data_IF_793658055428
#
_entry.id   IF_793658055428
#
_cell.length_a   1.000
_cell.length_b   1.000
_cell.length_c   1.000
_cell.angle_alpha   90.00
_cell.angle_beta   90.00
_cell.angle_gamma   90.00
#
_symmetry.space_group_name_H-M   'P 1'
#
loop_
_entity.id
_entity.type
_entity.pdbx_description
1 polymer ?
#
# COMPACT_ATOMS: atom_id res chain seq x y z
N UNK A 1 21.29 38.56 15.61
CA UNK A 1 21.31 37.27 14.51
C UNK A 1 22.68 37.07 14.79
N UNK A 2 23.69 37.20 14.87
CA UNK A 2 25.05 36.72 15.22
C UNK A 2 25.45 35.96 16.75
N UNK A 3 24.45 36.18 17.01
CA UNK A 3 25.17 34.64 18.21
C UNK A 3 24.24 33.87 18.02
N UNK A 4 23.51 33.86 17.25
CA UNK A 4 22.52 32.04 17.07
C UNK A 4 23.57 31.55 15.93
N UNK A 5 24.44 31.88 14.99
CA UNK A 5 25.89 30.98 14.25
C UNK A 5 26.70 30.82 14.83
N UNK A 6 26.87 30.99 16.60
CA UNK A 6 27.99 30.16 17.33
C UNK A 6 27.67 28.81 17.51
N UNK A 7 25.89 28.47 17.32
CA UNK A 7 25.53 27.18 18.07
C UNK A 7 25.02 26.74 17.22
N UNK A 8 24.52 27.21 15.87
CA UNK A 8 23.88 26.25 14.84
C UNK A 8 24.51 26.85 13.31
N UNK A 9 24.51 25.30 12.70
CA UNK A 9 24.95 26.07 11.52
C UNK A 9 23.92 26.35 10.40
N UNK A 10 23.87 27.90 10.63
CA UNK A 10 23.28 28.31 9.93
C UNK A 10 23.62 28.94 8.14
N UNK A 11 22.39 28.41 7.45
CA UNK A 11 22.63 28.69 5.98
C UNK A 11 21.64 30.00 5.87
N UNK A 12 22.18 31.00 5.16
CA UNK A 12 21.34 32.15 4.19
C UNK A 12 20.61 31.54 2.64
N UNK A 13 19.67 31.64 2.75
CA UNK A 13 19.21 31.52 1.45
C UNK A 13 19.22 32.79 0.50
N UNK A 14 19.70 32.30 -0.64
CA UNK A 14 19.64 33.45 -1.67
C UNK A 14 18.26 33.87 -2.55
N UNK A 15 17.67 34.65 -3.08
CA UNK A 15 16.90 34.71 -3.78
C UNK A 15 16.96 34.24 -5.01
N UNK A 16 16.18 32.81 -5.64
CA UNK A 16 16.59 32.48 -6.90
C UNK A 16 14.99 32.29 -7.54
N UNK A 17 15.05 31.92 -9.06
CA UNK A 17 13.60 31.51 -9.31
C UNK A 17 13.33 30.18 -9.54
N UNK A 18 14.09 29.64 -8.69
CA UNK A 18 13.55 27.84 -7.66
C UNK A 18 13.24 28.06 -6.52
N UNK A 19 12.93 29.34 -5.65
CA UNK A 19 13.27 29.23 -4.67
C UNK A 19 11.61 28.32 -3.62
N UNK A 20 10.60 28.20 -4.18
CA UNK A 20 9.46 27.56 -3.68
C UNK A 20 10.29 25.69 -3.82
N UNK A 21 10.74 25.70 -4.69
CA UNK A 21 11.51 24.40 -4.84
C UNK A 21 12.64 24.22 -3.95
N UNK A 22 13.46 25.32 -3.99
CA UNK A 22 14.62 24.76 -2.83
C UNK A 22 14.19 24.79 -1.28
N UNK A 23 13.13 26.21 -1.13
CA UNK A 23 12.45 26.29 0.47
C UNK A 23 11.96 24.72 0.68
N UNK A 24 10.68 23.99 -0.23
CA UNK A 24 10.23 22.58 -0.05
C UNK A 24 10.93 21.49 0.29
N UNK A 25 12.31 21.29 -0.79
CA UNK A 25 12.95 20.41 -0.23
C UNK A 25 13.66 20.38 0.94
N UNK A 26 14.35 21.66 1.32
CA UNK A 26 14.74 21.65 2.80
C UNK A 26 13.79 21.94 3.90
N UNK A 27 12.54 21.91 3.95
CA UNK A 27 11.62 22.09 4.94
C UNK A 27 11.10 20.28 4.80
N UNK A 28 10.92 19.56 3.58
CA UNK A 28 10.82 17.98 3.59
C UNK A 28 11.95 17.54 4.23
N UNK A 29 13.39 17.80 4.17
CA UNK A 29 14.61 17.24 5.08
C UNK A 29 14.51 17.87 6.47
N UNK A 30 13.62 18.43 7.47
CA UNK A 30 13.56 18.65 8.40
C UNK A 30 14.38 19.41 8.81
N UNK A 31 14.54 20.74 7.94
CA UNK A 31 14.96 21.85 8.37
C UNK A 31 14.06 22.81 8.98
N UNK A 32 14.56 23.94 9.63
CA UNK A 32 13.95 24.77 9.92
C UNK A 32 14.03 26.36 9.64
N UNK A 33 12.99 26.46 8.70
CA UNK A 33 13.57 28.13 8.20
C UNK A 33 12.72 29.15 8.97
N UNK A 34 13.60 30.17 8.75
CA UNK A 34 13.25 31.03 9.67
C UNK A 34 13.50 32.55 8.68
N UNK A 35 12.46 33.05 8.56
CA UNK A 35 11.93 34.23 7.92
C UNK A 35 12.40 35.66 8.93
N UNK A 36 13.28 36.33 8.79
CA UNK A 36 13.39 37.39 8.89
C UNK A 36 12.65 38.70 8.52
N UNK A 37 11.91 39.07 9.03
CA UNK A 37 10.90 40.26 8.51
C UNK A 37 11.85 41.48 8.31
N UNK A 38 12.65 41.80 8.92
CA UNK A 38 13.30 43.05 9.10
C UNK A 38 14.81 43.29 7.91
N UNK A 39 14.67 41.98 8.15
CA UNK A 39 15.94 42.06 6.85
C UNK A 39 15.96 41.78 5.51
N UNK A 40 14.57 40.92 5.12
CA UNK A 40 13.60 40.31 4.01
C UNK A 40 14.70 39.10 4.10
N UNK A 41 15.89 38.53 4.87
CA UNK A 41 16.66 37.01 4.71
C UNK A 41 15.96 35.86 4.90
N UNK A 42 16.36 34.79 4.45
CA UNK A 42 15.90 33.60 4.98
C UNK A 42 17.04 32.84 5.53
N UNK A 43 16.67 31.99 6.27
CA UNK A 43 17.71 31.10 7.12
C UNK A 43 17.34 29.85 6.95
N UNK A 44 18.01 28.73 6.67
CA UNK A 44 17.74 27.60 7.10
C UNK A 44 18.88 27.04 8.26
N UNK A 45 18.25 26.52 9.12
CA UNK A 45 18.73 25.75 10.23
C UNK A 45 18.35 24.20 10.18
N UNK A 46 19.67 23.37 9.83
CA UNK A 46 19.22 21.57 10.13
C UNK A 46 19.29 21.29 11.73
N UNK A 47 17.56 20.84 11.97
CA UNK A 47 16.93 20.46 13.25
C UNK A 47 16.31 18.91 12.96
N UNK A 48 16.56 18.74 11.63
CA UNK A 48 16.47 16.93 11.77
C UNK A 48 16.73 16.10 12.34
N UNK A 49 15.70 15.84 13.21
CA UNK A 49 15.78 14.09 14.45
C UNK A 49 14.70 13.29 13.63
N UNK A 50 15.14 12.95 12.43
CA UNK A 50 14.11 11.65 12.06
C UNK A 50 14.26 10.13 12.94
N UNK A 51 13.10 10.08 12.98
CA UNK A 51 12.48 8.90 14.15
C UNK A 51 13.48 7.75 14.33
N UNK A 52 14.14 7.68 15.67
CA UNK A 52 15.18 6.72 16.02
C UNK A 52 15.21 5.12 16.62
N UNK A 53 13.72 5.08 16.69
CA UNK A 53 13.46 3.84 17.07
C UNK A 53 13.84 3.07 16.07
N UNK A 54 14.26 1.97 16.65
CA UNK A 54 14.23 0.29 16.27
C UNK A 54 13.17 -0.03 15.19
N UNK A 55 12.50 1.01 14.47
CA UNK A 55 12.21 0.22 12.87
C UNK A 55 12.33 -0.95 12.85
N UNK A 56 11.60 -2.00 13.81
CA UNK A 56 12.18 -3.67 13.02
C UNK A 56 11.33 -3.71 12.15
N UNK A 57 12.22 -5.31 11.27
CA UNK A 57 12.02 -5.50 10.41
C UNK A 57 10.24 -5.76 10.08
N UNK A 58 9.59 -5.82 8.77
CA UNK A 58 7.99 -5.57 8.74
C UNK A 58 8.47 -7.16 9.05
N UNK A 59 7.20 -7.66 10.21
CA UNK A 59 6.41 -8.94 10.67
C UNK A 59 5.34 -9.92 9.47
N UNK A 60 5.16 -8.86 8.85
CA UNK A 60 4.16 -9.32 7.73
C UNK A 60 4.75 -9.51 6.61
N UNK A 61 5.61 -8.89 5.96
CA UNK A 61 6.39 -9.18 4.74
C UNK A 61 8.12 -8.96 5.00
N UNK A 62 9.01 -9.99 4.95
CA UNK A 62 9.84 -10.55 5.00
C UNK A 62 10.66 -10.03 3.93
N UNK A 63 11.99 -8.54 3.75
CA UNK A 63 12.14 -8.62 2.58
C UNK A 63 13.39 -9.27 2.20
N UNK A 64 13.96 -9.50 1.32
CA UNK A 64 14.92 -10.66 1.11
C UNK A 64 15.68 -9.74 0.58
N UNK A 65 15.79 -8.28 0.01
CA UNK A 65 16.51 -7.20 -0.29
C UNK A 65 15.96 -6.02 -0.58
N UNK A 66 16.15 -4.88 0.52
CA UNK A 66 15.58 -3.71 0.36
C UNK A 66 15.74 -2.73 1.48
N UNK A 67 14.59 -1.80 1.79
CA UNK A 67 14.52 -1.07 3.10
C UNK A 67 14.08 -2.38 4.10
N UNK A 68 14.13 -2.51 4.98
CA UNK A 68 13.78 -3.45 6.19
C UNK A 68 12.94 -2.92 6.69
N UNK A 69 13.06 -1.34 6.95
CA UNK A 69 11.88 -0.88 8.35
C UNK A 69 10.47 -1.01 7.99
N UNK A 70 9.96 -1.41 8.60
CA UNK A 70 8.34 -1.75 8.75
C UNK A 70 7.49 -0.34 9.01
N UNK A 71 6.07 -0.62 8.62
CA UNK A 71 4.93 0.31 9.68
C UNK A 71 4.81 -0.01 10.98
N UNK A 72 4.36 0.45 11.93
CA UNK A 72 4.33 0.34 13.29
C UNK A 72 2.87 0.99 13.67
N UNK A 73 2.73 0.79 14.91
CA UNK A 73 1.33 0.96 15.25
C UNK A 73 0.64 2.77 15.18
N UNK A 74 1.92 3.43 15.05
CA UNK A 74 1.64 5.23 15.28
C UNK A 74 0.98 5.53 13.22
N UNK A 75 0.33 6.12 13.64
CA UNK A 75 -0.06 6.34 12.18
C UNK A 75 0.53 8.36 11.62
N UNK A 76 0.59 8.31 12.66
CA UNK A 76 1.81 9.58 12.58
C UNK A 76 3.23 9.21 12.39
N UNK A 77 3.79 8.33 12.80
CA UNK A 77 5.10 7.79 12.76
C UNK A 77 5.46 7.11 10.90
N UNK A 78 4.19 6.40 10.90
CA UNK A 78 4.26 6.01 9.23
C UNK A 78 3.88 7.22 8.36
N UNK A 79 3.25 8.25 8.42
CA UNK A 79 3.43 9.18 7.55
C UNK A 79 4.22 10.44 7.47
N UNK A 80 5.17 9.98 8.34
CA UNK A 80 6.65 10.74 8.50
C UNK A 80 7.51 9.35 7.59
N UNK A 81 7.45 8.08 7.89
CA UNK A 81 8.14 7.55 6.86
C UNK A 81 7.76 7.63 5.31
N UNK A 82 6.65 7.51 5.23
CA UNK A 82 6.47 8.23 3.85
C UNK A 82 6.87 9.03 3.23
N UNK A 83 6.56 10.36 3.78
CA UNK A 83 7.29 11.59 4.13
C UNK A 83 8.88 12.04 3.54
N UNK A 84 9.41 11.21 4.28
CA UNK A 84 10.82 11.21 4.16
C UNK A 84 11.17 10.33 3.05
N UNK A 85 10.39 9.59 1.95
CA UNK A 85 10.51 9.20 0.79
C UNK A 85 10.17 9.92 -0.02
N UNK A 86 9.13 10.81 0.38
CA UNK A 86 8.39 11.32 -0.98
C UNK A 86 8.46 13.22 -0.14
N UNK A 87 9.42 13.49 -0.49
CA UNK A 87 9.80 15.00 -1.04
C UNK A 87 9.60 16.04 -1.54
N UNK A 88 8.39 15.83 -1.65
CA UNK A 88 7.35 16.66 -2.80
C UNK A 88 6.03 17.53 -2.09
N UNK A 89 5.67 18.41 -3.11
CA UNK A 89 4.18 19.32 -2.42
C UNK A 89 3.37 18.73 -2.85
N UNK A 90 3.28 17.76 -3.44
CA UNK A 90 1.77 16.62 -4.41
C UNK A 90 1.31 16.31 -3.52
N UNK A 91 2.21 15.37 -2.21
CA UNK A 91 1.75 14.47 -1.43
C UNK A 91 0.74 15.27 -0.43
N UNK A 92 -0.30 15.18 -0.63
CA UNK A 92 -1.67 15.51 0.65
C UNK A 92 -1.82 14.10 1.48
N UNK A 93 -2.16 15.06 2.48
CA UNK A 93 -2.48 13.89 3.61
C UNK A 93 -3.44 14.81 4.52
N UNK A 94 -4.60 14.09 4.89
CA UNK A 94 -5.48 14.36 5.32
C UNK A 94 -6.15 13.58 6.53
N UNK A 95 -6.16 13.68 7.81
CA UNK A 95 -6.82 13.45 9.02
C UNK A 95 -7.96 13.27 9.40
N UNK A 96 -8.73 12.18 9.74
CA UNK A 96 -10.04 12.12 10.16
C UNK A 96 -10.07 11.36 11.33
N UNK A 97 -10.99 11.83 11.80
CA UNK A 97 -11.21 11.10 13.61
C UNK A 97 -12.77 10.08 13.23
N UNK A 98 -12.23 8.86 13.35
CA UNK A 98 -13.86 7.63 13.31
C UNK A 98 -13.57 7.14 14.51
N UNK A 99 -15.25 6.79 14.68
CA UNK A 99 -15.43 5.84 15.81
C UNK A 99 -16.18 7.25 17.13
N UNK A 100 -17.58 6.65 17.32
CA UNK A 100 -17.93 7.37 18.30
C UNK A 100 -17.12 7.79 19.68
N UNK A 101 -16.77 6.36 19.83
CA UNK A 101 -16.05 5.89 21.15
C UNK A 101 -14.52 6.16 21.04
N UNK A 102 -14.00 5.27 20.41
CA UNK A 102 -12.98 4.83 19.99
C UNK A 102 -11.91 6.19 19.71
N UNK A 103 -12.52 7.39 18.86
CA UNK A 103 -12.17 8.57 18.23
C UNK A 103 -11.09 8.41 17.97
N UNK A 104 -10.50 7.54 16.75
CA UNK A 104 -9.24 6.80 16.25
C UNK A 104 -8.53 7.77 15.13
N UNK A 105 -7.20 7.92 15.32
CA UNK A 105 -7.11 8.85 13.49
C UNK A 105 -6.92 7.66 12.15
N UNK A 106 -7.69 8.28 11.16
CA UNK A 106 -7.29 7.70 9.88
C UNK A 106 -6.90 8.86 9.09
N UNK A 107 -5.43 8.55 8.59
CA UNK A 107 -4.70 9.45 7.90
C UNK A 107 -4.99 9.15 5.82
N UNK A 108 -5.57 9.93 5.42
CA UNK A 108 -5.74 9.82 4.53
C UNK A 108 -4.32 10.21 2.93
N UNK A 109 -3.67 9.32 2.52
CA UNK A 109 -2.53 9.82 1.57
C UNK A 109 -2.65 9.73 0.01
N UNK A 110 -2.28 10.88 -0.53
CA UNK A 110 -2.37 10.95 -1.88
C UNK A 110 -1.72 11.76 -2.37
N UNK A 111 -1.35 11.60 -3.72
CA UNK A 111 -0.77 12.52 -5.13
C UNK A 111 -1.88 13.22 -5.63
N UNK A 112 -1.91 14.84 -5.69
CA UNK A 112 -2.86 15.17 -5.86
C UNK A 112 -2.76 15.91 -7.66
N UNK A 113 -1.60 15.42 -7.83
CA UNK A 113 -1.24 15.87 -9.45
C UNK A 113 -1.19 14.19 -10.42
N UNK A 114 -1.55 13.24 -9.42
CA UNK A 114 -1.54 12.05 -10.03
C UNK A 114 -2.72 11.33 -10.00
N UNK A 115 -3.46 11.41 -9.02
CA UNK A 115 -4.56 10.70 -8.32
C UNK A 115 -5.69 11.00 -9.36
N UNK A 116 -6.84 10.08 -9.90
CA UNK A 116 -7.89 10.69 -10.57
C UNK A 116 -9.20 11.67 -9.14
N UNK A 117 -9.59 12.58 -9.99
CA UNK A 117 -10.42 13.05 -9.16
C UNK A 117 -11.35 12.44 -8.54
N UNK A 118 -12.37 11.41 -9.59
CA UNK A 118 -13.25 10.49 -9.00
C UNK A 118 -13.02 9.40 -8.08
N UNK A 119 -12.24 9.13 -7.75
CA UNK A 119 -11.82 8.16 -7.01
C UNK A 119 -11.27 8.69 -5.97
N UNK A 120 -10.96 10.04 -5.33
CA UNK A 120 -10.80 11.00 -4.44
C UNK A 120 -12.01 11.01 -3.90
N UNK A 121 -12.92 11.70 -4.71
CA UNK A 121 -13.85 11.98 -4.18
C UNK A 121 -15.21 11.07 -3.55
N UNK A 122 -14.75 9.86 -4.14
CA UNK A 122 -15.56 8.56 -3.81
C UNK A 122 -15.08 8.14 -2.78
N UNK A 123 -13.69 7.87 -2.26
CA UNK A 123 -12.60 8.11 -0.85
C UNK A 123 -13.17 8.79 0.11
N UNK A 124 -13.15 10.11 -0.19
CA UNK A 124 -13.73 11.27 0.67
C UNK A 124 -14.98 11.14 1.50
N UNK A 125 -15.92 11.05 0.18
CA UNK A 125 -17.07 10.75 0.96
C UNK A 125 -17.11 9.64 1.25
N UNK A 126 -16.74 8.80 0.88
CA UNK A 126 -16.98 7.35 2.05
C UNK A 126 -16.07 6.70 3.63
N UNK A 127 -14.96 7.76 3.75
CA UNK A 127 -14.43 8.18 4.52
C UNK A 127 -15.26 9.03 6.12
N UNK A 128 -15.86 9.80 5.02
CA UNK A 128 -16.92 10.81 6.44
C UNK A 128 -18.03 10.14 6.28
N UNK A 129 -18.61 9.17 5.79
CA UNK A 129 -19.99 8.09 5.98
C UNK A 129 -19.83 7.46 7.34
N UNK A 130 -18.65 6.94 7.51
CA UNK A 130 -18.43 5.99 8.44
C UNK A 130 -18.94 6.39 9.86
N UNK A 131 -19.64 5.52 10.16
CA UNK A 131 -19.98 5.39 11.45
C UNK A 131 -20.25 4.50 12.23
N UNK A 132 -18.98 4.27 12.81
CA UNK A 132 -18.67 2.91 13.65
C UNK A 132 -18.88 3.56 15.09
N UNK A 133 -18.97 2.73 16.31
CA UNK A 133 -19.15 3.08 17.66
C UNK A 133 -17.53 2.98 18.00
N UNK A 134 -16.63 2.03 17.76
CA UNK A 134 -15.25 1.74 18.24
C UNK A 134 -14.41 1.28 16.73
N UNK A 135 -13.71 1.93 16.30
CA UNK A 135 -12.88 1.05 15.75
C UNK A 135 -11.38 0.78 16.12
N UNK A 136 -11.39 -0.77 16.03
CA UNK A 136 -10.09 -1.47 17.10
C UNK A 136 -9.06 -1.93 15.28
N UNK A 137 -9.76 -2.00 14.80
CA UNK A 137 -8.49 -2.70 12.98
C UNK A 137 -8.56 -1.83 12.20
N UNK A 138 -7.57 -1.72 11.42
CA UNK A 138 -7.53 -1.34 10.20
C UNK A 138 -8.26 -2.10 8.84
N UNK A 139 -8.65 -3.59 9.37
CA UNK A 139 -10.15 -4.27 8.58
C UNK A 139 -11.21 -4.03 8.70
N UNK A 140 -11.89 -3.32 10.00
CA UNK A 140 -12.97 -3.12 9.90
C UNK A 140 -13.18 -1.24 8.92
N UNK A 141 -12.54 -0.37 9.16
CA UNK A 141 -12.60 0.75 7.97
C UNK A 141 -12.06 0.13 6.57
N UNK A 142 -11.51 -1.38 6.45
CA UNK A 142 -11.06 -1.99 5.03
C UNK A 142 -12.56 -2.21 4.55
N UNK A 143 -13.57 -2.93 5.59
CA UNK A 143 -14.62 -3.62 5.08
C UNK A 143 -15.64 -2.49 5.13
N UNK A 144 -15.62 -1.26 5.98
CA UNK A 144 -16.49 -0.36 6.06
C UNK A 144 -16.67 0.55 4.34
N UNK A 145 -15.32 0.72 3.85
CA UNK A 145 -15.10 1.33 2.43
C UNK A 145 -15.56 0.40 1.08
N UNK A 146 -16.16 -1.14 1.88
CA UNK A 146 -16.08 -2.17 0.50
C UNK A 146 -18.19 -1.61 0.52
N UNK A 147 -18.75 -1.15 -0.48
CA UNK A 147 -19.39 -1.01 -1.54
C UNK A 147 -20.47 -2.29 -1.83
N UNK A 148 -19.42 -3.31 -1.69
CA UNK A 148 -20.39 -4.45 -2.58
C UNK A 148 -20.00 -5.83 -1.55
N UNK A 149 -20.89 -6.25 -0.98
CA UNK A 149 -21.05 -7.73 -0.67
C UNK A 149 -20.64 -8.90 -1.39
N UNK A 150 -19.97 -8.35 -2.90
CA UNK A 150 -19.97 -9.30 -3.75
C UNK A 150 -19.14 -9.16 -4.47
N UNK A 151 -18.18 -8.47 -4.11
CA UNK A 151 -17.20 -8.27 -5.21
C UNK A 151 -15.88 -9.58 -5.38
N UNK A 152 -15.78 -9.82 -6.22
CA UNK A 152 -14.72 -11.19 -6.40
C UNK A 152 -13.54 -10.98 -6.30
N UNK A 153 -12.93 -9.61 -6.65
CA UNK A 153 -11.62 -9.15 -6.09
C UNK A 153 -11.64 -8.30 -5.15
N UNK A 154 -10.64 -8.16 -4.42
CA UNK A 154 -10.85 -7.02 -2.76
C UNK A 154 -10.07 -5.73 -3.85
N UNK A 155 -11.05 -4.79 -3.16
CA UNK A 155 -10.72 -3.29 -3.28
C UNK A 155 -9.42 -2.58 -2.88
N UNK A 156 -9.09 -2.93 -1.94
CA UNK A 156 -8.33 -2.46 -1.45
C UNK A 156 -7.00 -3.38 -0.88
N UNK A 157 -5.57 -3.20 -0.80
CA UNK A 157 -5.08 -3.95 -0.34
C UNK A 157 -4.11 -3.41 1.00
N UNK A 158 -3.45 -4.30 1.34
CA UNK A 158 -2.52 -4.13 2.60
C UNK A 158 -0.76 -4.11 2.18
N UNK A 159 -0.21 -3.26 3.20
CA UNK A 159 0.88 -3.93 3.17
C UNK A 159 1.53 -2.98 4.86
N UNK A 160 2.61 -3.98 5.27
CA UNK A 160 3.49 -3.60 6.40
C UNK A 160 4.58 -2.44 5.66
N UNK A 161 4.87 -2.55 4.42
CA UNK A 161 6.30 -2.12 3.76
C UNK A 161 5.79 -0.23 3.22
N UNK A 162 6.81 0.66 3.92
CA UNK A 162 6.52 2.08 3.27
C UNK A 162 7.08 2.16 2.37
N UNK A 163 7.89 1.73 1.32
CA UNK A 163 9.01 1.68 0.19
C UNK A 163 7.62 0.87 -0.74
N UNK A 164 6.90 0.05 -0.72
CA UNK A 164 5.54 -0.35 -1.69
C UNK A 164 4.48 0.44 -1.81
N UNK A 165 4.03 1.52 -0.30
CA UNK A 165 3.18 2.15 -0.20
C UNK A 165 3.63 3.83 -1.42
N UNK A 166 4.57 4.52 -0.89
CA UNK A 166 5.09 4.71 -1.86
C UNK A 166 5.39 4.50 -3.18
N UNK A 167 5.32 3.65 -3.61
CA UNK A 167 5.45 3.57 -5.11
C UNK A 167 3.88 2.96 -5.60
N UNK A 168 3.47 2.83 -4.59
CA UNK A 168 1.87 2.56 -4.87
C UNK A 168 1.23 4.57 -5.05
N UNK A 169 1.56 5.35 -4.36
CA UNK A 169 1.28 6.60 -4.26
C UNK A 169 1.75 7.21 -5.55
N UNK A 170 3.12 6.62 -6.10
CA UNK A 170 3.57 7.22 -7.48
C UNK A 170 2.64 6.67 -8.64
N UNK A 171 2.11 5.65 -8.72
CA UNK A 171 0.80 5.17 -9.60
C UNK A 171 -0.39 6.08 -9.47
N UNK A 172 -0.25 6.66 -9.03
CA UNK A 172 -1.83 7.18 -8.72
C UNK A 172 -2.68 6.81 -8.11
N UNK A 173 -2.70 5.63 -6.91
CA UNK A 173 -3.16 5.32 -5.51
C UNK A 173 -3.63 6.26 -4.59
N UNK A 174 -4.37 6.12 -3.44
CA UNK A 174 -4.19 6.63 -2.27
C UNK A 174 -4.00 5.58 -0.96
N UNK A 175 -3.30 5.89 0.14
CA UNK A 175 -3.30 5.00 1.23
C UNK A 175 -3.74 5.73 1.93
N UNK A 176 -4.43 4.82 2.85
CA UNK A 176 -4.98 5.35 4.06
C UNK A 176 -4.19 4.45 5.44
N UNK A 177 -3.44 5.47 6.14
CA UNK A 177 -3.34 4.88 7.75
C UNK A 177 -4.32 4.73 8.79
N UNK A 178 -3.94 3.75 9.73
CA UNK A 178 -5.18 3.92 11.00
C UNK A 178 -4.30 3.55 12.07
N UNK A 179 -4.49 4.88 13.03
CA UNK A 179 -3.43 4.65 14.16
C UNK A 179 -4.23 3.44 15.32
N UNK A 180 -3.08 2.55 15.70
CA UNK A 180 -3.11 1.07 16.40
C UNK A 180 -2.91 0.11 15.65
N UNK A 181 -2.98 0.62 14.16
CA UNK A 181 -2.10 -0.56 13.04
C UNK A 181 -0.97 -0.61 12.33
N UNK A 182 -0.04 -1.79 12.25
CA UNK A 182 1.31 -1.68 11.66
C UNK A 182 1.39 -1.54 10.54
N UNK A 183 0.13 -1.50 9.61
CA UNK A 183 -0.42 -1.89 8.43
C UNK A 183 -0.99 -0.58 7.61
N UNK A 184 -1.01 -0.25 6.44
CA UNK A 184 -0.96 0.79 5.29
C UNK A 184 -2.10 0.01 4.43
N UNK A 185 -3.34 0.38 4.45
CA UNK A 185 -4.08 0.30 3.16
C UNK A 185 -4.18 0.92 2.00
N UNK A 186 -4.03 0.33 0.70
CA UNK A 186 -3.76 0.88 -0.34
C UNK A 186 -5.07 0.40 -1.24
N UNK A 187 -5.30 1.69 -2.28
CA UNK A 187 -6.32 1.25 -3.05
C UNK A 187 -6.52 2.49 -3.82
N UNK A 188 -6.90 2.56 -5.24
CA UNK A 188 -7.76 1.21 -5.68
C UNK A 188 -7.44 0.33 -6.37
N UNK A 189 -7.48 -1.24 -6.06
CA UNK A 189 -6.29 -2.42 -6.55
C UNK A 189 -7.46 -2.49 -7.60
N UNK A 190 -6.46 -2.88 -8.78
CA UNK A 190 -6.55 -3.86 -10.27
C UNK A 190 -6.09 -5.05 -10.19
N UNK A 191 -6.90 -6.04 -10.97
CA UNK A 191 -5.94 -7.43 -11.29
C UNK A 191 -5.11 -7.32 -11.78
N UNK A 192 -3.97 -6.59 -12.19
CA UNK A 192 -2.56 -6.02 -12.95
C UNK A 192 -1.65 -6.28 -11.05
N UNK A 193 -2.47 -5.37 -10.15
CA UNK A 193 -1.98 -5.00 -8.97
C UNK A 193 -1.72 -6.13 -8.33
N UNK A 194 -2.88 -6.92 -7.92
CA UNK A 194 -3.27 -8.46 -7.75
C UNK A 194 -1.88 -9.28 -7.52
N UNK A 195 -1.49 -9.01 -8.99
CA UNK A 195 -0.73 -10.37 -10.01
C UNK A 195 0.17 -10.03 -9.52
N UNK A 196 0.93 -8.71 -9.56
CA UNK A 196 2.19 -7.78 -9.00
C UNK A 196 2.66 -8.32 -7.21
N UNK A 197 3.95 -8.22 -7.05
CA UNK A 197 4.39 -8.81 -5.71
C UNK A 197 5.16 -7.78 -5.69
N UNK A 198 5.33 -6.97 -3.79
CA UNK A 198 6.08 -5.77 -3.95
C UNK A 198 7.71 -6.03 -4.24
N UNK A 199 7.66 -7.61 -4.25
CA UNK A 199 9.63 -8.06 -4.51
C UNK A 199 9.79 -7.75 -5.71
N UNK A 200 8.77 -8.15 -6.77
CA UNK A 200 8.75 -7.96 -8.47
C UNK A 200 9.74 -6.62 -8.76
N UNK A 201 9.49 -5.75 -7.37
CA UNK A 201 10.21 -4.44 -8.03
C UNK A 201 11.69 -4.75 -7.35
N UNK A 202 12.07 -5.23 -6.76
CA UNK A 202 13.50 -5.69 -6.52
C UNK A 202 14.13 -6.90 -7.24
N UNK A 203 14.00 -7.44 -8.26
CA UNK A 203 13.96 -8.42 -9.30
C UNK A 203 14.29 -7.98 -10.60
N UNK A 204 15.22 -8.51 -11.14
CA UNK A 204 15.84 -8.14 -12.59
C UNK A 204 14.50 -8.19 -13.51
N UNK A 205 14.18 -7.34 -14.30
CA UNK A 205 13.01 -7.22 -15.24
C UNK A 205 12.66 -8.58 -16.36
N UNK A 206 13.73 -9.43 -16.53
CA UNK A 206 13.82 -10.92 -16.85
C UNK A 206 12.73 -11.52 -15.84
N UNK A 207 13.47 -11.68 -14.80
CA UNK A 207 13.13 -12.82 -13.58
C UNK A 207 11.33 -12.20 -13.69
N UNK A 208 11.49 -10.72 -12.73
CA UNK A 208 10.08 -10.07 -12.73
C UNK A 208 8.69 -10.64 -14.16
N UNK A 209 9.31 -10.78 -15.04
CA UNK A 209 8.21 -10.94 -16.22
C UNK A 209 7.91 -12.33 -16.20
N UNK A 210 8.92 -13.52 -15.93
CA UNK A 210 8.48 -14.62 -16.09
C UNK A 210 7.79 -15.26 -14.80
N UNK A 211 8.02 -14.75 -13.83
CA UNK A 211 7.09 -14.63 -12.37
C UNK A 211 6.14 -14.23 -12.96
N UNK A 212 5.82 -13.40 -13.39
CA UNK A 212 4.54 -12.78 -13.83
C UNK A 212 3.57 -13.78 -14.77
N UNK A 213 4.56 -14.27 -15.90
CA UNK A 213 3.59 -14.70 -16.88
C UNK A 213 3.48 -16.15 -15.85
N UNK A 214 4.28 -16.90 -15.06
CA UNK A 214 4.02 -18.24 -14.28
C UNK A 214 3.06 -17.75 -13.41
N UNK A 215 2.80 -16.89 -12.67
CA UNK A 215 1.20 -16.10 -11.56
C UNK A 215 0.14 -16.23 -12.80
N UNK A 216 0.35 -15.88 -13.72
CA UNK A 216 -0.84 -15.41 -14.75
C UNK A 216 -1.26 -17.32 -14.61
N UNK A 217 0.02 -18.31 -15.84
CA UNK A 217 -0.61 -19.18 -16.16
C UNK A 217 -1.06 -19.85 -14.93
N UNK A 218 -0.85 -20.06 -13.88
CA UNK A 218 -1.07 -20.65 -12.31
C UNK A 218 -2.83 -20.01 -12.26
N UNK A 219 -2.78 -18.43 -12.40
CA UNK A 219 -4.40 -18.56 -12.41
C UNK A 219 -5.40 -19.04 -13.12
N UNK A 220 -4.82 -19.00 -14.63
CA UNK A 220 -5.58 -19.16 -15.64
C UNK A 220 -5.97 -21.22 -15.53
N UNK A 221 -4.92 -21.95 -14.91
CA UNK A 221 -5.38 -23.44 -14.63
C UNK A 221 -6.31 -23.54 -13.23
N UNK A 222 -5.86 -22.65 -12.53
CA UNK A 222 -6.68 -23.32 -11.33
C UNK A 222 -8.00 -22.90 -12.05
N UNK A 223 -8.07 -21.46 -12.61
CA UNK A 223 -9.69 -21.42 -12.71
C UNK A 223 -10.27 -22.55 -13.61
N UNK A 224 -9.57 -22.76 -15.06
CA UNK A 224 -10.17 -23.09 -15.63
C UNK A 224 -9.91 -25.35 -15.46
N UNK A 225 -8.87 -25.62 -14.83
CA UNK A 225 -8.76 -27.01 -14.27
C UNK A 225 -10.28 -27.51 -14.17
N UNK A 226 -10.83 -27.13 -12.77
CA UNK A 226 -11.96 -27.94 -12.49
C UNK A 226 -13.15 -27.73 -13.52
N UNK A 227 -13.52 -27.31 -13.86
CA UNK A 227 -14.14 -26.88 -15.18
C UNK A 227 -13.67 -28.17 -16.26
N UNK A 228 -12.57 -28.01 -16.54
CA UNK A 228 -12.36 -29.05 -17.89
C UNK A 228 -12.14 -30.25 -17.27
N UNK A 229 -11.86 -30.98 -15.78
CA UNK A 229 -11.68 -32.07 -15.29
C UNK A 229 -13.32 -32.58 -15.03
N UNK A 230 -14.22 -31.93 -14.66
CA UNK A 230 -15.61 -31.89 -15.02
C UNK A 230 -16.02 -32.69 -16.14
N UNK A 231 -15.65 -31.45 -17.20
CA UNK A 231 -16.06 -31.53 -18.71
C UNK A 231 -15.60 -33.02 -19.17
N UNK A 232 -13.96 -33.69 -19.12
CA UNK A 232 -13.76 -34.54 -19.37
C UNK A 232 -14.16 -35.82 -18.54
N UNK A 233 -14.09 -35.94 -17.77
CA UNK A 233 -14.93 -36.83 -17.17
C UNK A 233 -16.04 -37.14 -16.95
N UNK A 234 -17.61 -36.08 -17.40
CA UNK A 234 -18.45 -36.26 -17.64
C UNK A 234 -19.32 -36.74 -18.86
N UNK A 235 -18.71 -36.00 -19.75
CA UNK A 235 -18.85 -35.93 -21.24
C UNK A 235 -17.97 -36.92 -22.28
N UNK A 236 -16.51 -37.19 -22.18
CA UNK A 236 -15.88 -38.01 -23.10
C UNK A 236 -14.92 -38.61 -22.16
N UNK A 237 -15.72 -39.17 -21.16
CA UNK A 237 -14.25 -40.45 -20.57
C UNK A 237 -13.00 -41.10 -21.36
N UNK A 238 -13.54 -41.60 -22.62
CA UNK A 238 -13.24 -42.47 -23.52
C UNK A 238 -11.55 -41.60 -24.16
N UNK A 239 -11.32 -40.66 -23.99
CA UNK A 239 -10.65 -39.49 -24.03
C UNK A 239 -9.12 -39.43 -23.25
N UNK A 240 -9.46 -40.25 -22.28
CA UNK A 240 -9.03 -40.09 -21.16
C UNK A 240 -7.90 -41.44 -21.06
N UNK A 241 -6.46 -41.08 -21.06
CA UNK A 241 -5.73 -42.88 -21.06
C UNK A 241 -6.03 -43.27 -19.78
N UNK A 242 -6.35 -44.75 -20.10
CA UNK A 242 -6.26 -45.86 -18.89
C UNK A 242 -5.98 -45.54 -17.57
N UNK A 243 -4.31 -45.33 -17.65
CA UNK A 243 -3.43 -45.37 -16.60
C UNK A 243 -3.86 -44.40 -15.65
N UNK A 244 -4.42 -43.07 -16.59
CA UNK A 244 -4.87 -41.88 -15.46
C UNK A 244 -6.14 -42.46 -14.75
N UNK A 245 -7.20 -42.78 -15.53
CA UNK A 245 -8.63 -43.28 -15.36
C UNK A 245 -8.22 -44.42 -14.31
N UNK A 246 -7.24 -45.30 -13.96
CA UNK A 246 -7.22 -46.10 -12.91
C UNK A 246 -6.59 -46.16 -11.91
N UNK A 247 -5.43 -44.79 -12.10
CA UNK A 247 -4.74 -44.12 -10.72
C UNK A 247 -5.70 -42.93 -10.31
N UNK A 248 -6.85 -42.41 -10.82
CA UNK A 248 -7.77 -41.36 -10.28
C UNK A 248 -9.10 -42.52 -9.26
N UNK A 249 -9.64 -43.91 -10.27
CA UNK A 249 -10.16 -44.59 -9.55
C UNK A 249 -10.00 -45.23 -8.37
N UNK A 250 -8.67 -45.46 -8.69
CA UNK A 250 -7.81 -46.11 -7.17
C UNK A 250 -8.15 -44.87 -6.24
N UNK A 251 -7.74 -43.72 -6.36
CA UNK A 251 -8.01 -42.47 -5.41
C UNK A 251 -8.98 -41.71 -4.41
N UNK A 252 -10.05 -42.52 -5.39
CA UNK A 252 -11.20 -42.10 -5.09
C UNK A 252 -12.14 -43.49 -4.39
N UNK A 253 -11.09 -44.61 -4.08
CA UNK A 253 -11.71 -45.81 -3.50
C UNK A 253 -11.93 -45.35 -1.65
N UNK A 254 -13.38 -45.67 -1.55
CA UNK A 254 -13.92 -44.88 -0.15
C UNK A 254 -14.29 -43.99 -0.10
N UNK A 255 -15.05 -43.38 -1.37
CA UNK A 255 -15.81 -41.73 -1.44
C UNK A 255 -17.11 -42.26 -2.09
N UNK A 256 -18.35 -41.74 -2.09
CA UNK A 256 -20.00 -41.88 -2.27
C UNK A 256 -19.42 -41.90 -3.81
N UNK A 257 -20.45 -42.65 -4.34
CA UNK A 257 -20.28 -42.67 -6.00
C UNK A 257 -21.14 -41.12 -6.29
N UNK A 258 -20.93 -40.71 -7.71
CA UNK A 258 -21.45 -39.58 -8.22
C UNK A 258 -22.64 -39.61 -8.79
N UNK A 259 -23.34 -38.91 -8.59
CA UNK A 259 -25.60 -39.13 -8.69
C UNK A 259 -25.58 -39.28 -10.18
N UNK A 260 -24.59 -39.78 -11.31
CA UNK A 260 -25.41 -40.29 -12.72
C UNK A 260 -24.77 -41.51 -13.23
N UNK A 261 -24.26 -42.34 -12.51
CA UNK A 261 -23.59 -43.79 -12.97
C UNK A 261 -25.13 -44.49 -12.58
N UNK A 262 -26.20 -44.28 -13.38
CA UNK A 262 -26.97 -45.77 -13.35
C UNK A 262 -27.45 -46.02 -14.76
#
# INVERSE_FOLDING_TARGET
>A
MENLSQFLEVVEIKYSSRLQEELSLLIFSGQLLVFDCQSESMYSVNIANPPQRSVDESNMEVSIRGPRDGFVESAEINTVLIRQRLKTLSLVTETYTLGTRSNTNVTLLYMDDIISPDILDTIKCRLSEIKMDIISSSYQVEELLYDRTYSLLPLLDYSGRPDYVVQSLNQGRFAILVDGSPSCLIGPVNLEFLIKSPEDNQLSFFYASISRFLRLSALVTTILLPGLWTALTSYQPDQIPFPLLATVAVSRQGLPPLPHSS
#
